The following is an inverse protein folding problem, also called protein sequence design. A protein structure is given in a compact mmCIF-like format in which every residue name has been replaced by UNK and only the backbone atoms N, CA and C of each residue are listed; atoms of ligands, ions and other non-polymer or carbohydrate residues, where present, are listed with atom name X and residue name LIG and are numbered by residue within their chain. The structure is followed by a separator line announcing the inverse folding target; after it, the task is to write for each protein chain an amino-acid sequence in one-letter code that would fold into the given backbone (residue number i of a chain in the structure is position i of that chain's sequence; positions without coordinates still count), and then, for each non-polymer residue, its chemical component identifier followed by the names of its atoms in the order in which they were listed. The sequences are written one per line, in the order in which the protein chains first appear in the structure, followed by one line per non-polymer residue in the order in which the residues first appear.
data_IF_656129847428
#
_entry.id   IF_656129847428
#
_cell.length_a   1.000
_cell.length_b   1.000
_cell.length_c   1.000
_cell.angle_alpha   90.00
_cell.angle_beta   90.00
_cell.angle_gamma   90.00
#
_symmetry.space_group_name_H-M   'P 1'
#
loop_
_entity.id
_entity.type
_entity.pdbx_description
1 polymer ?
#
# COMPACT_ATOMS: atom_id res chain seq x y z
N UNK A 1 8.06 -2.79 19.50
CA UNK A 1 7.52 -2.35 20.54
C UNK A 1 6.27 -2.76 21.08
N UNK A 2 5.62 -4.06 20.53
CA UNK A 2 5.02 -4.34 21.55
C UNK A 2 4.92 -5.71 22.55
N UNK A 3 6.14 -6.24 22.11
CA UNK A 3 6.61 -7.38 22.75
C UNK A 3 6.72 -6.90 24.51
N UNK A 4 7.51 -5.80 24.39
CA UNK A 4 7.97 -5.33 25.49
C UNK A 4 6.88 -4.70 26.59
N UNK A 5 5.48 -4.73 26.12
CA UNK A 5 4.47 -4.67 26.83
C UNK A 5 3.64 -5.36 27.29
N UNK A 6 3.87 -7.09 26.64
CA UNK A 6 2.95 -8.11 26.89
C UNK A 6 4.12 -9.08 27.63
N UNK A 7 5.05 -9.14 27.91
CA UNK A 7 6.09 -9.31 28.77
C UNK A 7 6.08 -9.56 29.89
N UNK A 8 5.87 -10.77 30.41
CA UNK A 8 4.98 -10.59 31.73
C UNK A 8 3.24 -11.08 32.25
N UNK A 9 2.65 -10.70 31.21
CA UNK A 9 1.48 -10.57 31.63
C UNK A 9 0.13 -12.20 31.24
N UNK A 10 -0.30 -12.51 32.05
CA UNK A 10 -1.25 -13.50 31.97
C UNK A 10 -1.97 -13.86 30.53
N UNK A 11 -1.49 -15.29 30.51
CA UNK A 11 -2.35 -15.51 28.63
C UNK A 11 -3.56 -14.93 28.29
N UNK A 12 -4.22 -15.04 29.27
CA UNK A 12 -6.02 -14.24 29.28
C UNK A 12 -5.87 -13.15 28.90
N UNK A 13 -4.88 -12.31 28.77
CA UNK A 13 -4.60 -10.85 27.90
C UNK A 13 -3.71 -10.80 26.91
N UNK A 14 -3.42 -12.02 26.17
CA UNK A 14 -2.76 -11.83 24.92
C UNK A 14 -3.92 -12.20 23.79
N UNK A 15 -3.88 -11.45 23.17
CA UNK A 15 -4.86 -11.60 21.68
C UNK A 15 -3.90 -12.61 20.94
N UNK A 16 -4.24 -12.83 19.75
CA UNK A 16 -4.00 -14.11 18.82
C UNK A 16 -2.65 -13.32 17.93
N UNK A 17 -1.51 -13.82 17.43
CA UNK A 17 -0.72 -13.52 16.37
C UNK A 17 -1.21 -12.83 14.96
N UNK A 18 -2.60 -12.75 14.92
CA UNK A 18 -3.29 -12.24 13.95
C UNK A 18 -3.49 -10.94 14.15
N UNK A 19 -4.43 -10.89 15.51
CA UNK A 19 -4.92 -9.40 15.93
C UNK A 19 -3.79 -9.01 16.08
N UNK A 20 -2.26 -9.04 16.38
CA UNK A 20 -1.08 -8.58 16.98
C UNK A 20 0.05 -7.99 15.67
N UNK A 21 -0.68 -8.28 14.54
CA UNK A 21 0.15 -7.79 13.34
C UNK A 21 0.02 -6.18 13.30
N UNK A 22 0.50 -6.03 12.72
CA UNK A 22 0.50 -4.45 12.13
C UNK A 22 -1.00 -4.39 11.05
N UNK A 23 -1.24 -4.92 10.61
CA UNK A 23 -2.42 -5.01 9.58
C UNK A 23 -3.62 -5.07 11.07
N UNK A 24 -4.02 -5.72 11.72
CA UNK A 24 -5.16 -5.84 12.85
C UNK A 24 -4.90 -5.54 14.30
N UNK A 25 -3.50 -4.64 14.81
CA UNK A 25 -2.94 -4.23 15.57
C UNK A 25 -3.93 -3.17 16.24
N UNK A 26 -4.33 -2.92 17.66
CA UNK A 26 -4.92 -1.84 17.91
C UNK A 26 -3.86 -0.76 18.72
N UNK A 27 -2.79 -1.27 19.33
CA UNK A 27 -1.83 -0.67 19.53
C UNK A 27 -0.81 -0.10 18.43
N UNK A 28 -0.94 -0.71 17.56
CA UNK A 28 0.17 -0.04 15.84
C UNK A 28 -1.15 0.17 15.41
N UNK A 29 -2.47 0.49 15.45
CA UNK A 29 -3.20 1.22 14.49
C UNK A 29 -2.80 2.50 13.72
N UNK A 30 -2.23 2.96 14.52
CA UNK A 30 -1.84 4.72 14.28
C UNK A 30 -0.68 4.16 13.39
N UNK A 31 0.16 3.41 13.43
CA UNK A 31 1.07 3.14 12.65
C UNK A 31 0.84 3.05 11.21
N UNK A 32 -0.04 1.81 10.62
CA UNK A 32 -0.51 1.49 9.60
C UNK A 32 -1.37 2.76 9.02
N UNK A 33 -1.67 3.66 9.61
CA UNK A 33 -2.54 4.74 9.39
C UNK A 33 -1.66 5.71 8.44
N UNK A 34 -0.28 6.30 9.64
CA UNK A 34 0.88 7.00 8.87
C UNK A 34 1.13 6.20 8.04
N UNK A 35 1.45 4.96 7.97
CA UNK A 35 1.80 4.30 6.74
C UNK A 35 0.72 4.28 5.41
N UNK A 36 -0.44 4.75 5.39
CA UNK A 36 -1.24 4.39 4.35
C UNK A 36 -1.11 6.15 3.58
N UNK A 37 -1.32 6.82 4.23
CA UNK A 37 -1.30 8.31 4.10
C UNK A 37 0.24 8.68 3.58
N UNK A 38 1.50 7.98 4.15
CA UNK A 38 2.72 8.16 3.14
C UNK A 38 2.67 7.24 2.57
N UNK A 39 2.04 6.31 2.04
CA UNK A 39 2.38 5.39 1.10
C UNK A 39 2.87 6.04 -0.50
N UNK A 40 1.84 7.11 -0.99
CA UNK A 40 2.52 7.75 -2.47
C UNK A 40 3.87 8.81 -2.21
N UNK A 41 4.18 8.97 -1.00
CA UNK A 41 5.67 9.78 -0.88
C UNK A 41 6.54 8.89 -1.07
N UNK A 42 6.02 7.59 -0.12
CA UNK A 42 7.60 6.77 -0.02
C UNK A 42 7.52 6.00 -1.19
N UNK A 43 6.10 5.34 -2.00
CA UNK A 43 6.55 4.58 -3.18
C UNK A 43 7.17 5.39 -4.32
N UNK A 44 6.75 6.51 -4.52
CA UNK A 44 7.40 7.35 -5.01
C UNK A 44 8.77 7.67 -5.19
N UNK A 45 9.76 7.50 -4.09
CA UNK A 45 10.99 7.61 -3.77
C UNK A 45 11.97 6.32 -4.27
N UNK A 46 10.62 5.12 -4.10
CA UNK A 46 11.41 3.89 -4.61
C UNK A 46 11.24 3.90 -5.63
N UNK A 47 12.33 3.44 -6.43
CA UNK A 47 12.96 3.53 -8.00
C UNK A 47 12.06 4.37 -9.36
N UNK A 48 11.32 5.03 -8.52
CA UNK A 48 10.58 5.95 -9.20
C UNK A 48 11.34 7.08 -10.08
N UNK A 49 12.52 7.66 -9.84
CA UNK A 49 13.41 8.35 -10.40
C UNK A 49 14.36 7.99 -11.31
N UNK A 50 14.45 6.86 -11.31
CA UNK A 50 15.46 5.42 -12.01
C UNK A 50 15.45 6.50 -13.21
N UNK A 51 14.37 7.03 -14.17
CA UNK A 51 14.71 7.25 -15.57
C UNK A 51 15.39 8.49 -15.20
N UNK A 52 15.14 9.63 -14.62
CA UNK A 52 15.54 11.03 -13.99
C UNK A 52 17.19 10.84 -14.09
N UNK A 53 17.61 9.80 -13.38
CA UNK A 53 19.07 10.25 -13.07
C UNK A 53 20.08 9.10 -14.25
N UNK A 54 19.13 8.11 -15.26
CA UNK A 54 19.66 8.05 -16.52
C UNK A 54 19.74 9.21 -17.64
N UNK A 55 18.64 9.56 -17.34
CA UNK A 55 18.37 11.17 -18.20
C UNK A 55 19.79 12.15 -17.85
N UNK A 56 19.94 12.46 -16.80
CA UNK A 56 20.61 13.68 -16.04
C UNK A 56 22.25 12.71 -16.50
N UNK A 57 22.47 11.46 -16.46
CA UNK A 57 23.81 11.10 -16.35
C UNK A 57 24.14 11.04 -17.58
N UNK A 58 23.32 10.96 -18.92
CA UNK A 58 23.75 10.70 -19.72
C UNK A 58 23.73 8.95 -20.46
N UNK A 59 23.97 8.55 -19.03
CA UNK A 59 23.54 6.84 -19.59
C UNK A 59 22.35 6.34 -20.48
N UNK A 60 21.38 7.15 -20.56
CA UNK A 60 20.16 7.13 -20.71
C UNK A 60 20.84 6.50 -22.82
N UNK A 61 21.67 7.51 -23.50
CA UNK A 61 22.21 7.16 -24.97
C UNK A 61 22.69 6.40 -25.01
N UNK A 62 23.48 5.70 -24.22
CA UNK A 62 24.52 4.69 -24.36
C UNK A 62 23.28 3.24 -24.59
N UNK A 63 22.65 3.25 -23.50
CA UNK A 63 21.39 2.21 -23.57
C UNK A 63 20.32 2.60 -24.97
N UNK A 64 20.12 3.66 -25.36
CA UNK A 64 19.60 3.38 -26.44
C UNK A 64 20.16 2.97 -27.80
N UNK A 65 21.55 3.05 -27.72
CA UNK A 65 22.21 2.49 -29.00
C UNK A 65 21.96 1.34 -28.96
N UNK A 66 21.38 0.48 -28.05
CA UNK A 66 20.80 -0.78 -28.74
C UNK A 66 19.42 -1.44 -28.47
N UNK A 67 18.82 -0.49 -27.92
CA UNK A 67 17.31 -0.90 -27.79
C UNK A 67 16.35 0.42 -27.96
N UNK A 68 15.29 0.06 -28.15
CA UNK A 68 14.35 0.95 -28.64
C UNK A 68 13.81 1.63 -27.18
N UNK A 69 13.68 3.02 -27.55
CA UNK A 69 12.97 3.94 -27.01
C UNK A 69 11.45 3.25 -26.02
N UNK A 70 10.77 3.18 -26.82
CA UNK A 70 10.05 2.31 -25.96
C UNK A 70 10.43 0.92 -25.31
N UNK A 71 10.78 0.45 -25.84
CA UNK A 71 11.14 -0.90 -25.16
C UNK A 71 11.62 -0.70 -23.36
N UNK A 72 12.81 0.26 -23.99
CA UNK A 72 12.90 0.77 -22.13
C UNK A 72 12.16 1.63 -21.30
N UNK A 73 11.28 2.60 -21.99
CA UNK A 73 10.48 2.74 -21.08
C UNK A 73 9.83 2.34 -20.16
N UNK A 74 8.51 1.18 -21.01
CA UNK A 74 8.11 0.26 -20.19
C UNK A 74 8.35 -1.01 -19.49
N UNK A 75 9.92 -1.16 -19.94
CA UNK A 75 10.84 -1.93 -19.10
C UNK A 75 10.97 -1.25 -17.84
N UNK A 76 11.43 -0.13 -17.85
CA UNK A 76 11.35 0.82 -16.69
C UNK A 76 10.53 0.85 -15.45
N UNK A 77 9.30 1.19 -15.98
CA UNK A 77 7.99 0.61 -15.59
C UNK A 77 7.79 -0.68 -14.86
N UNK A 78 8.00 -1.75 -15.91
CA UNK A 78 7.66 -2.97 -15.12
C UNK A 78 8.58 -2.83 -13.95
N UNK A 79 9.68 -2.53 -14.05
CA UNK A 79 10.96 -2.84 -12.74
C UNK A 79 10.20 -2.28 -11.95
N UNK A 80 9.87 -0.77 -11.68
CA UNK A 80 9.54 0.24 -10.81
C UNK A 80 8.39 -0.39 -10.71
N UNK A 81 7.26 -0.89 -10.84
CA UNK A 81 6.14 -1.83 -10.32
C UNK A 81 7.04 -2.78 -9.20
N UNK A 82 7.54 -3.69 -9.70
CA UNK A 82 8.13 -5.19 -8.96
C UNK A 82 8.93 -4.85 -7.86
N UNK A 83 9.58 -3.79 -8.09
CA UNK A 83 10.75 -3.69 -6.78
C UNK A 83 10.10 -2.73 -5.59
N UNK A 84 9.00 -1.90 -5.91
CA UNK A 84 7.94 -0.91 -4.97
C UNK A 84 7.29 -1.70 -4.77
N UNK A 85 6.22 -2.89 -5.12
CA UNK A 85 5.63 -4.37 -5.07
C UNK A 85 6.32 -4.99 -3.71
N UNK A 86 7.86 -5.45 -3.96
CA UNK A 86 8.61 -6.35 -3.11
C UNK A 86 8.44 -5.16 -1.98
N UNK A 87 9.22 -3.95 -1.81
CA UNK A 87 9.86 -3.85 -0.91
C UNK A 87 8.72 -3.11 0.41
N UNK A 88 7.44 -3.14 0.04
CA UNK A 88 6.51 -3.02 0.78
C UNK A 88 5.88 -4.45 1.06
N UNK A 89 5.96 -5.20 0.50
CA UNK A 89 5.20 -6.49 0.49
C UNK A 89 6.56 -7.60 1.67
N UNK A 90 7.34 -7.43 1.75
CA UNK A 90 8.68 -8.09 2.39
C UNK A 90 8.59 -7.72 3.73
N UNK A 91 8.61 -6.52 4.36
CA UNK A 91 8.77 -5.96 5.44
C UNK A 91 6.94 -6.25 6.25
N UNK A 92 6.34 -6.35 5.58
CA UNK A 92 4.68 -6.58 5.95
C UNK A 92 4.61 -8.35 6.32
N UNK A 93 5.41 -8.94 5.37
CA UNK A 93 5.57 -10.52 5.56
C UNK A 93 6.29 -10.65 6.71
N UNK A 94 7.58 -10.17 7.10
CA UNK A 94 8.04 -10.45 8.15
C UNK A 94 7.91 -9.56 9.23
N UNK A 95 7.33 -8.61 9.52
CA UNK A 95 6.26 -8.40 10.98
C UNK A 95 5.32 -9.31 10.94
N UNK A 96 4.59 -9.93 10.24
CA UNK A 96 3.60 -10.98 10.46
C UNK A 96 3.93 -12.53 10.70
N UNK A 97 5.40 -12.78 10.67
CA UNK A 97 6.14 -13.89 10.59
C UNK A 97 6.57 -13.48 12.20
N UNK A 98 7.37 -12.96 12.45
CA UNK A 98 7.78 -12.36 13.96
C UNK A 98 6.44 -12.42 14.72
N UNK A 99 5.45 -12.03 14.64
CA UNK A 99 4.20 -11.92 15.49
C UNK A 99 3.61 -13.79 15.37
N UNK A 100 4.06 -14.20 14.37
CA UNK A 100 3.76 -16.02 14.62
C UNK A 100 4.50 -16.47 15.83
N UNK A 101 5.67 -15.83 15.56
CA UNK A 101 6.79 -16.62 16.81
C UNK A 101 6.87 -16.33 18.34
N UNK A 102 6.06 -14.93 18.03
CA UNK A 102 5.94 -14.76 19.21
C UNK A 102 4.80 -14.62 20.11
N UNK A 103 3.58 -14.60 19.62
CA UNK A 103 2.04 -14.55 20.14
C UNK A 103 1.77 -15.79 20.30
N UNK A 104 0.76 -16.48 20.48
CA UNK A 104 -0.33 -17.61 20.71
C UNK A 104 -0.97 -17.50 19.16
N UNK A 105 -1.11 -18.63 18.34
CA UNK A 105 -2.47 -18.61 17.29
C UNK A 105 -3.70 -18.55 17.73
N UNK A 106 -3.97 -18.85 18.48
CA UNK A 106 -5.44 -18.98 19.39
C UNK A 106 -5.40 -17.89 21.06
N UNK A 107 -5.84 -16.87 20.78
CA UNK A 107 -6.13 -15.77 21.87
C UNK A 107 -7.05 -15.55 22.57
N UNK A 108 -6.54 -15.26 23.80
CA UNK A 108 -7.85 -15.26 24.97
C UNK A 108 -8.61 -13.81 25.29
N UNK A 109 -7.88 -13.30 24.29
CA UNK A 109 -8.57 -11.73 24.34
C UNK A 109 -8.63 -11.18 22.55
N UNK A 110 -9.60 -10.82 22.34
CA UNK A 110 -10.05 -9.70 21.25
C UNK A 110 -10.04 -8.59 20.94
N UNK A 111 -9.44 -7.72 20.01
CA UNK A 111 -10.11 -6.36 19.40
C UNK A 111 -10.97 -5.29 20.01
N UNK A 112 -12.36 -6.24 20.10
CA UNK A 112 -13.68 -5.68 20.83
C UNK A 112 -13.98 -5.80 21.75
N UNK A 113 -12.91 -6.61 22.96
CA UNK A 113 -13.22 -6.86 24.38
C UNK A 113 -14.56 -8.07 24.60
N UNK A 114 -14.74 -8.68 23.53
CA UNK A 114 -15.61 -9.30 24.06
C UNK A 114 -15.12 -11.04 24.31
N UNK A 115 -16.45 -11.51 25.34
CA UNK A 115 -16.00 -12.62 26.19
C UNK A 115 -14.89 -13.61 25.37
N UNK A 116 -14.47 -14.84 25.51
CA UNK A 116 -13.47 -16.17 24.41
C UNK A 116 -14.68 -16.43 23.90
N UNK A 117 -15.94 -16.33 24.28
CA UNK A 117 -16.71 -17.80 23.48
C UNK A 117 -17.69 -16.96 22.31
N UNK A 118 -17.69 -15.88 22.50
CA UNK A 118 -17.83 -14.64 21.64
C UNK A 118 -17.38 -14.77 20.09
N UNK A 119 -15.82 -15.10 19.96
CA UNK A 119 -14.85 -14.60 19.39
C UNK A 119 -15.09 -15.07 18.11
N UNK A 120 -16.10 -15.86 17.82
CA UNK A 120 -16.34 -16.33 16.31
C UNK A 120 -17.82 -16.23 15.25
N UNK A 121 -18.21 -16.69 14.82
CA UNK A 121 -19.53 -16.03 13.79
C UNK A 121 -20.09 -15.35 13.94
N UNK A 122 -20.23 -15.25 15.33
CA UNK A 122 -21.00 -14.13 15.87
C UNK A 122 -20.92 -12.33 16.24
N UNK A 123 -19.46 -12.73 15.98
CA UNK A 123 -18.71 -11.23 15.43
C UNK A 123 -18.98 -10.83 13.86
N UNK A 124 -19.65 -11.38 13.50
CA UNK A 124 -19.09 -10.95 11.85
C UNK A 124 -20.24 -9.61 11.78
N UNK A 125 -19.67 -8.73 10.88
CA UNK A 125 -20.41 -7.51 10.33
C UNK A 125 -20.32 -7.65 9.14
N UNK A 126 -21.23 -7.02 8.45
CA UNK A 126 -21.71 -6.98 6.92
C UNK A 126 -20.96 -5.82 6.06
N UNK A 127 -20.70 -5.09 7.28
CA UNK A 127 -20.61 -3.29 6.98
C UNK A 127 -19.25 -3.39 6.56
N UNK A 128 -18.25 -3.87 7.39
CA UNK A 128 -16.55 -4.65 7.11
C UNK A 128 -15.73 -5.17 5.76
N UNK A 129 -15.06 -4.83 5.37
CA UNK A 129 -14.48 -4.87 3.74
C UNK A 129 -13.97 -6.56 4.64
N UNK A 130 -14.26 -7.31 3.69
CA UNK A 130 -13.64 -9.17 4.13
C UNK A 130 -13.75 -9.30 5.42
N UNK A 131 -14.76 -8.90 6.18
CA UNK A 131 -14.84 -9.37 7.55
C UNK A 131 -15.25 -11.29 7.19
N UNK A 132 -16.07 -11.43 6.40
CA UNK A 132 -16.62 -13.17 6.71
C UNK A 132 -14.74 -13.64 6.44
N UNK A 133 -13.69 -13.05 5.64
CA UNK A 133 -12.64 -13.95 5.66
C UNK A 133 -11.72 -13.62 6.34
N UNK A 134 -11.81 -12.39 7.61
CA UNK A 134 -11.25 -12.25 8.99
C UNK A 134 -11.68 -13.30 10.32
N UNK A 135 -13.13 -13.78 10.05
CA UNK A 135 -13.77 -15.08 10.85
C UNK A 135 -13.33 -16.05 10.51
N UNK A 136 -13.38 -16.49 8.85
CA UNK A 136 -12.85 -17.78 8.83
C UNK A 136 -11.22 -18.23 8.73
N UNK A 137 -10.77 -16.82 8.23
CA UNK A 137 -9.23 -17.34 8.50
C UNK A 137 -8.40 -16.01 8.43
N UNK A 138 -7.68 -15.72 9.63
CA UNK A 138 -7.07 -14.70 9.73
C UNK A 138 -6.19 -14.54 9.04
N UNK A 139 -5.41 -15.68 9.00
CA UNK A 139 -4.12 -14.98 8.43
C UNK A 139 -4.03 -14.54 6.76
N UNK A 140 -5.15 -15.51 6.00
CA UNK A 140 -5.30 -15.05 5.04
C UNK A 140 -5.92 -13.76 4.46
N UNK A 141 -6.45 -12.95 5.36
CA UNK A 141 -7.46 -11.93 5.59
C UNK A 141 -5.98 -11.13 5.36
N UNK A 142 -4.85 -11.12 6.36
CA UNK A 142 -3.48 -10.32 6.66
C UNK A 142 -3.19 -10.35 5.30
N UNK A 143 -2.62 -11.59 4.93
CA UNK A 143 -1.50 -11.88 3.10
C UNK A 143 -2.67 -10.85 2.42
N UNK A 144 -3.98 -11.00 2.50
CA UNK A 144 -5.01 -10.49 1.64
C UNK A 144 -4.38 -8.13 1.46
N UNK A 145 -4.62 -8.07 2.74
CA UNK A 145 -4.49 -6.40 2.85
C UNK A 145 -2.85 -6.15 3.15
N UNK A 146 -1.88 -6.98 3.11
CA UNK A 146 -0.59 -7.01 2.45
C UNK A 146 -0.52 -6.95 1.31
N UNK A 147 -1.31 -7.62 0.55
CA UNK A 147 -1.23 -7.59 -1.13
C UNK A 147 -1.73 -5.86 -1.62
N UNK A 148 -3.04 -5.77 -1.32
CA UNK A 148 -3.33 -4.64 -1.23
C UNK A 148 -2.58 -3.38 -1.35
N UNK A 149 -1.98 -3.61 0.12
CA UNK A 149 -1.21 -2.55 0.50
C UNK A 149 0.25 -2.02 -0.06
N UNK A 150 0.90 -3.09 -0.76
CA UNK A 150 2.17 -3.58 -1.43
C UNK A 150 1.40 -2.70 -3.55
N UNK A 151 0.31 -3.30 -3.94
CA UNK A 151 -0.50 -3.06 -5.30
C UNK A 151 -0.45 -1.59 -5.08
N UNK A 152 -1.30 -1.16 -3.96
CA UNK A 152 -1.51 0.64 -4.22
C UNK A 152 -0.10 1.14 -4.36
N UNK A 153 1.08 0.59 -3.35
CA UNK A 153 2.12 1.58 -3.54
C UNK A 153 2.78 1.79 -4.90
N UNK A 154 2.88 0.27 -5.71
CA UNK A 154 3.31 0.30 -6.77
C UNK A 154 3.07 0.89 -7.54
N UNK A 155 1.63 0.86 -7.74
CA UNK A 155 0.50 1.82 -8.79
C UNK A 155 1.18 3.16 -8.75
N UNK A 156 0.99 3.67 -7.29
CA UNK A 156 1.31 5.22 -6.36
C UNK A 156 2.78 5.21 -7.57
N UNK A 157 3.90 4.34 -7.52
CA UNK A 157 5.34 4.65 -8.05
C UNK A 157 5.03 4.58 -9.36
N UNK A 158 4.61 3.94 -10.35
CA UNK A 158 4.06 3.72 -11.41
C UNK A 158 3.83 4.97 -12.09
N UNK A 159 2.66 5.60 -11.30
CA UNK A 159 2.35 6.94 -11.85
C UNK A 159 3.46 8.42 -11.46
N UNK A 160 4.43 8.04 -10.29
CA UNK A 160 5.44 9.00 -10.23
C UNK A 160 6.12 9.38 -11.13
N UNK A 161 6.32 7.81 -11.87
CA UNK A 161 7.78 7.62 -12.23
C UNK A 161 6.99 8.22 -14.19
N UNK A 162 5.94 7.87 -14.59
CA UNK A 162 5.15 8.37 -15.20
C UNK A 162 5.22 10.25 -15.72
N UNK A 163 4.91 10.73 -14.07
CA UNK A 163 4.45 12.29 -13.84
C UNK A 163 5.94 12.62 -14.04
N UNK A 164 7.01 12.35 -14.33
CA UNK A 164 8.57 12.84 -14.35
C UNK A 164 8.53 13.54 -15.81
N UNK A 165 7.91 12.81 -16.51
CA UNK A 165 8.06 12.99 -18.00
C UNK A 165 7.26 14.31 -18.35
N UNK A 166 5.82 14.96 -17.63
CA UNK A 166 5.34 15.99 -17.64
C UNK A 166 5.58 17.03 -17.17
N UNK A 167 5.98 16.85 -15.96
CA UNK A 167 6.85 18.46 -15.18
C UNK A 167 7.62 18.74 -15.32
N UNK A 168 8.68 18.30 -16.39
CA UNK A 168 10.32 18.66 -16.39
C UNK A 168 10.72 19.11 -15.37
N UNK A 169 10.49 19.34 -14.37
CA UNK A 169 10.87 19.99 -12.56
C UNK A 169 11.93 18.67 -12.45
N UNK A 170 12.55 19.26 -10.91
CA UNK A 170 13.80 18.32 -10.19
C UNK A 170 13.14 17.50 -9.83
N UNK A 171 13.56 16.02 -9.58
CA UNK A 171 13.05 14.56 -8.95
C UNK A 171 11.80 15.10 -8.16
N UNK A 172 12.48 15.82 -7.04
CA UNK A 172 11.52 16.16 -5.43
C UNK A 172 10.48 16.84 -5.76
N UNK A 173 10.59 18.05 -6.97
CA UNK A 173 8.90 18.84 -6.88
C UNK A 173 7.74 17.41 -7.28
N UNK A 174 7.92 16.62 -8.70
CA UNK A 174 7.18 15.65 -8.84
C UNK A 174 7.09 14.64 -8.01
N UNK A 175 7.75 14.42 -7.05
CA UNK A 175 7.41 13.27 -5.96
C UNK A 175 6.17 14.20 -4.29
N UNK A 176 6.84 15.36 -4.52
CA UNK A 176 6.20 16.63 -3.44
C UNK A 176 4.68 16.61 -4.46
N UNK A 177 4.71 16.60 -6.23
CA UNK A 177 3.45 17.46 -6.49
C UNK A 177 2.40 15.49 -6.53
N UNK A 178 3.24 14.83 -6.61
CA UNK A 178 2.42 13.52 -6.72
C UNK A 178 1.66 13.19 -5.13
N UNK A 179 2.49 13.55 -3.86
CA UNK A 179 1.99 13.32 -2.49
C UNK A 179 0.71 14.37 -2.22
N UNK A 180 1.25 15.38 -3.05
CA UNK A 180 -0.22 16.53 -2.86
C UNK A 180 -1.32 16.98 -3.05
N UNK A 181 -0.94 16.31 -4.55
CA UNK A 181 -2.64 15.81 -5.02
C UNK A 181 -3.24 14.68 -4.43
N UNK A 182 -2.40 13.60 -4.36
CA UNK A 182 -3.30 12.21 -3.34
C UNK A 182 -3.99 12.72 -2.18
N UNK A 183 -3.21 13.95 -1.23
CA UNK A 183 -3.75 14.47 0.00
C UNK A 183 -5.14 15.37 -0.41
N UNK A 184 -4.93 16.23 -1.34
CA UNK A 184 -5.71 16.95 -1.83
C UNK A 184 -7.12 16.47 -2.31
N UNK A 185 -7.13 15.26 -3.29
CA UNK A 185 -8.13 14.24 -3.45
C UNK A 185 -8.66 13.54 -2.30
N UNK A 186 -7.70 12.92 -1.46
CA UNK A 186 -8.32 12.73 -0.15
C UNK A 186 -9.36 13.95 0.60
N UNK A 187 -9.07 14.76 0.74
CA UNK A 187 -9.15 16.02 1.35
C UNK A 187 -10.47 16.09 0.36
N UNK A 188 -10.79 16.06 -0.85
CA UNK A 188 -11.85 16.39 -1.50
C UNK A 188 -13.06 15.14 -1.22
N UNK A 189 -12.72 14.00 -1.20
CA UNK A 189 -13.56 12.73 -1.44
C UNK A 189 -13.66 12.35 0.41
N UNK A 190 -13.33 13.10 1.03
CA UNK A 190 -13.97 13.15 2.74
C UNK A 190 -14.63 14.31 2.82
N UNK A 191 -14.29 15.10 2.27
CA UNK A 191 -15.29 16.00 2.18
C UNK A 191 -16.89 15.83 1.54
N UNK A 192 -16.79 15.57 0.49
CA UNK A 192 -17.86 14.91 -0.21
C UNK A 192 -19.09 13.72 0.17
N UNK A 193 -18.54 13.31 1.40
CA UNK A 193 -19.62 12.66 2.20
C UNK A 193 -19.47 11.47 2.55
N UNK A 194 -18.59 11.04 2.61
CA UNK A 194 -17.80 9.40 3.00
C UNK A 194 -16.71 8.89 3.39
N UNK A 195 -16.18 8.83 4.99
CA UNK A 195 -15.30 8.04 5.01
C UNK A 195 -14.61 6.59 4.24
N UNK A 196 -16.50 6.07 4.06
CA UNK A 196 -15.78 5.04 3.12
C UNK A 196 -15.51 4.56 1.85
N UNK A 197 -15.25 6.37 1.47
CA UNK A 197 -14.33 6.48 0.20
C UNK A 197 -13.40 6.72 0.18
N UNK A 198 -12.91 6.74 1.29
CA UNK A 198 -11.52 7.11 1.24
C UNK A 198 -10.37 5.81 0.67
N UNK A 199 -9.49 6.03 0.38
CA UNK A 199 -8.43 5.06 -0.21
C UNK A 199 -7.74 4.76 1.28
N UNK A 200 -7.49 5.73 2.10
CA UNK A 200 -6.79 5.31 3.55
C UNK A 200 -7.41 4.46 4.19
N UNK A 201 -9.51 4.86 4.11
CA UNK A 201 -9.81 3.70 5.03
C UNK A 201 -9.99 2.57 4.58
N UNK A 202 -9.82 2.41 3.41
CA UNK A 202 -10.26 1.40 2.46
C UNK A 202 -9.23 0.38 2.58
N UNK A 203 -7.79 0.49 2.74
CA UNK A 203 -6.90 0.62 2.94
C UNK A 203 -6.58 -0.36 4.47
N UNK A 204 -7.07 0.22 5.43
CA UNK A 204 -6.93 -0.12 6.62
C UNK A 204 -7.94 -1.01 7.39
N UNK A 205 -7.34 -2.03 7.87
CA UNK A 205 -8.37 -3.22 8.53
C UNK A 205 -8.97 -2.97 9.61
N UNK A 206 -9.92 -3.68 9.76
CA UNK A 206 -11.23 -3.19 10.76
C UNK A 206 -12.37 -1.84 9.83
N UNK A 207 -12.09 -1.30 8.94
CA UNK A 207 -12.61 -0.28 8.89
C UNK A 207 -13.97 -0.55 7.74
N UNK A 208 -15.23 -0.08 7.79
CA UNK A 208 -16.24 0.33 6.72
C UNK A 208 -15.83 0.38 5.40
N UNK A 209 -16.03 -0.24 4.30
CA UNK A 209 -15.56 -0.10 3.03
C UNK A 209 -16.38 -0.91 2.23
N UNK A 210 -16.48 -0.53 1.00
CA UNK A 210 -16.72 -1.33 -0.15
C UNK A 210 -16.01 -1.84 -0.89
N UNK A 211 -15.93 -3.14 -1.78
CA UNK A 211 -14.74 -3.68 -2.63
C UNK A 211 -14.64 -3.08 -3.74
N UNK A 212 -15.78 -2.30 -4.44
CA UNK A 212 -16.45 -1.83 -5.61
C UNK A 212 -15.29 -0.52 -5.66
N UNK A 213 -15.34 -0.06 -4.60
CA UNK A 213 -14.77 1.25 -4.34
C UNK A 213 -13.38 1.00 -4.44
N UNK A 214 -12.75 -0.07 -3.90
CA UNK A 214 -11.30 -0.46 -3.57
C UNK A 214 -11.00 -0.71 -5.47
N UNK A 215 -11.64 -1.09 -6.03
CA UNK A 215 -11.83 -1.49 -7.19
C UNK A 215 -11.70 -0.66 -8.12
N UNK A 216 -12.24 0.25 -8.43
CA UNK A 216 -12.40 1.78 -8.67
C UNK A 216 -11.10 2.59 -8.73
N UNK A 217 -10.94 2.74 -7.13
CA UNK A 217 -9.40 3.68 -6.83
C UNK A 217 -8.40 2.94 -7.41
N UNK A 218 -8.17 1.25 -7.74
CA UNK A 218 -7.22 0.50 -8.31
C UNK A 218 -7.05 0.66 -9.74
N UNK A 219 -8.43 0.76 -10.42
CA UNK A 219 -8.61 1.19 -12.04
C UNK A 219 -8.04 2.50 -12.30
N UNK A 220 -8.32 3.39 -11.88
CA UNK A 220 -7.85 4.43 -11.80
C UNK A 220 -6.47 5.01 -11.72
N UNK A 221 -5.74 4.55 -10.67
CA UNK A 221 -4.84 4.63 -10.43
C UNK A 221 -3.77 3.67 -11.66
N UNK A 222 -4.52 2.54 -12.12
CA UNK A 222 -3.74 1.74 -12.95
C UNK A 222 -3.46 2.41 -14.56
N UNK A 223 -5.07 3.09 -14.76
CA UNK A 223 -5.14 3.68 -16.17
C UNK A 223 -4.49 4.94 -15.90
N UNK A 224 -4.08 5.61 -15.04
CA UNK A 224 -3.46 6.55 -14.80
C UNK A 224 -2.02 6.08 -15.50
N UNK A 225 -1.31 5.43 -14.49
CA UNK A 225 0.47 4.94 -14.82
C UNK A 225 0.57 4.63 -16.29
N UNK A 226 -0.66 3.98 -16.44
CA UNK A 226 -0.33 3.56 -18.12
C UNK A 226 -0.21 4.66 -18.84
N UNK A 227 -0.95 5.52 -18.95
CA UNK A 227 -1.09 6.51 -19.70
C UNK A 227 0.17 7.86 -19.86
N UNK A 228 0.18 7.28 -18.46
CA UNK A 228 1.69 8.07 -18.03
C UNK A 228 2.60 8.24 -18.83
N UNK A 229 3.03 6.85 -18.84
CA UNK A 229 3.89 6.02 -19.07
C UNK A 229 4.13 5.94 -20.89
N UNK A 230 2.29 5.63 -21.22
CA UNK A 230 2.49 5.74 -22.33
C UNK A 230 2.81 6.93 -23.09
N UNK A 231 1.72 8.48 -22.85
CA UNK A 231 2.74 9.30 -22.89
C UNK A 231 4.07 9.92 -23.43
N UNK A 232 4.63 9.39 -21.78
CA UNK A 232 6.13 9.73 -21.88
C UNK A 232 6.97 8.72 -23.03
N UNK A 233 6.39 7.61 -23.50
CA UNK A 233 7.12 7.10 -24.60
C UNK A 233 7.24 7.37 -25.64
N UNK A 234 5.70 8.91 -26.19
CA UNK A 234 5.76 8.72 -27.80
C UNK A 234 6.71 10.39 -27.39
N UNK A 235 6.40 11.04 -26.43
CA UNK A 235 7.40 12.31 -26.57
C UNK A 235 8.96 12.46 -26.72
N UNK A 236 9.53 11.07 -26.34
CA UNK A 236 10.86 10.20 -26.70
C UNK A 236 11.30 10.19 -27.94
N UNK A 237 10.12 9.61 -28.92
CA UNK A 237 10.33 9.25 -30.13
C UNK A 237 10.60 10.49 -30.70
N UNK A 238 9.45 11.35 -30.41
CA UNK A 238 9.49 12.96 -31.59
C UNK A 238 10.81 14.01 -31.10
N UNK A 239 12.30 13.11 -30.72
CA UNK A 239 13.29 14.20 -30.78
C UNK A 239 14.46 13.16 -30.60
#
# INVERSE_FOLDING_TARGET
MECSRFYGMGMTNIRSAYEMSLIQGTSVHVLLSVECILIPLIASIIYSDSFYVDYQSGVYKSILTRTDTKTYIWAKGIVTFGVTFFVFLIPLLWNQLLCLITFPTEGFDNRFALPPYDIGTQNYNNTFMFDLLRVQSPLLYNLLYMFLISLVAALFAVFAYGAFSVFKKGRFATIAGVFSLYVVVEMAVTAWGSFRLSLINLLQSGNQGSLSVLLLWISILFVLGIVMIAGQSYRFEAK
#
